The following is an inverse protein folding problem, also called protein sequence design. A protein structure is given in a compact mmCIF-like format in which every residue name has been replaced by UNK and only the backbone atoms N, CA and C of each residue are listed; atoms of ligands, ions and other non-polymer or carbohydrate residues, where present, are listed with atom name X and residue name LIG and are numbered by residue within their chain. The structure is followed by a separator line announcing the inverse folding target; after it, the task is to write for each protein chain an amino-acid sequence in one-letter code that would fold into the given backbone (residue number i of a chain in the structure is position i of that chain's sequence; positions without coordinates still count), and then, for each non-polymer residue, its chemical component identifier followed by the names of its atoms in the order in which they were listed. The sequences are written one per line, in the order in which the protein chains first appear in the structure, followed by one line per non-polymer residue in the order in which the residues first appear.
data_IF_637804327417
#
_entry.id   IF_637804327417
#
_cell.length_a   1.000
_cell.length_b   1.000
_cell.length_c   1.000
_cell.angle_alpha   90.00
_cell.angle_beta   90.00
_cell.angle_gamma   90.00
#
_symmetry.space_group_name_H-M   'P 1'
#
loop_
_entity.id
_entity.type
_entity.pdbx_description
1 polymer ?
#
# COMPACT_ATOMS: atom_id res chain seq x y z
N UNK A 1 -54.92 -6.58 -34.99
CA UNK A 1 -53.29 -5.66 -35.52
C UNK A 1 -53.82 -4.47 -35.44
N UNK A 2 -53.08 -3.89 -33.82
CA UNK A 2 -53.19 -2.11 -33.55
C UNK A 2 -52.35 -2.76 -32.99
N UNK A 3 -51.28 -2.27 -32.57
CA UNK A 3 -49.68 -2.56 -31.69
C UNK A 3 -49.23 -1.07 -31.64
N UNK A 4 -49.65 0.33 -30.38
CA UNK A 4 -49.31 0.92 -30.56
C UNK A 4 -47.95 1.05 -29.69
N UNK A 5 -47.20 2.43 -29.85
CA UNK A 5 -46.11 3.03 -29.25
C UNK A 5 -46.02 2.68 -27.67
N UNK A 6 -44.83 2.29 -27.11
CA UNK A 6 -44.22 3.01 -25.81
C UNK A 6 -42.55 2.87 -26.00
N UNK A 7 -42.27 4.34 -26.82
CA UNK A 7 -40.56 4.56 -26.34
C UNK A 7 -40.26 4.26 -24.39
N UNK A 8 -39.53 3.45 -24.61
CA UNK A 8 -39.05 3.47 -22.93
C UNK A 8 -37.51 4.27 -23.25
N UNK A 9 -37.40 5.75 -22.90
CA UNK A 9 -36.46 6.18 -22.74
C UNK A 9 -35.14 5.58 -21.76
N UNK A 10 -34.45 4.75 -21.96
CA UNK A 10 -33.09 4.22 -20.64
C UNK A 10 -32.40 5.41 -20.20
N UNK A 11 -33.02 5.97 -18.92
CA UNK A 11 -32.42 7.66 -18.77
C UNK A 11 -31.53 7.15 -17.16
N UNK A 12 -30.54 6.11 -17.45
CA UNK A 12 -29.60 5.50 -16.88
C UNK A 12 -28.20 5.41 -17.32
N UNK A 13 -27.60 6.06 -18.25
CA UNK A 13 -26.42 6.36 -18.75
C UNK A 13 -25.87 8.00 -17.76
N UNK A 14 -25.68 7.36 -16.45
CA UNK A 14 -25.04 8.47 -15.93
C UNK A 14 -23.70 8.60 -16.36
N UNK A 15 -22.99 9.06 -16.92
CA UNK A 15 -21.72 9.63 -17.13
C UNK A 15 -20.99 9.94 -16.15
N UNK A 16 -21.09 9.28 -14.84
CA UNK A 16 -20.43 9.16 -13.97
C UNK A 16 -18.52 9.65 -13.69
N UNK A 17 -18.07 10.53 -14.49
CA UNK A 17 -16.53 10.64 -14.97
C UNK A 17 -16.06 11.57 -14.00
N UNK A 18 -16.72 12.26 -13.75
CA UNK A 18 -16.00 13.45 -13.25
C UNK A 18 -15.98 14.05 -11.66
N UNK A 19 -16.97 13.53 -10.67
CA UNK A 19 -16.87 13.24 -9.77
C UNK A 19 -16.19 13.00 -8.27
N UNK A 20 -15.41 13.84 -7.96
CA UNK A 20 -14.30 13.22 -6.93
C UNK A 20 -14.95 11.92 -6.26
N UNK A 21 -14.39 10.55 -6.50
CA UNK A 21 -15.02 9.36 -5.37
C UNK A 21 -14.90 9.41 -4.03
N UNK A 22 -15.44 9.11 -3.12
CA UNK A 22 -15.38 9.35 -1.76
C UNK A 22 -13.75 8.44 -1.23
N UNK A 23 -13.96 7.20 -2.16
CA UNK A 23 -12.49 6.71 -1.65
C UNK A 23 -11.24 7.36 -2.49
N UNK A 24 -11.21 7.81 -3.53
CA UNK A 24 -10.56 9.14 -4.09
C UNK A 24 -9.80 10.01 -2.98
N UNK A 25 -11.00 10.78 -2.22
CA UNK A 25 -11.06 11.74 -1.53
C UNK A 25 -10.48 11.07 0.17
N UNK A 26 -10.90 9.76 0.39
CA UNK A 26 -10.04 9.38 1.56
C UNK A 26 -8.49 8.86 1.50
N UNK A 27 -8.60 8.81 -0.13
CA UNK A 27 -6.91 8.51 -0.15
C UNK A 27 -5.97 9.83 0.00
N UNK A 28 -6.85 10.95 -0.55
CA UNK A 28 -5.92 12.07 -0.64
C UNK A 28 -5.64 12.61 0.61
N UNK A 29 -6.78 12.84 1.31
CA UNK A 29 -6.72 12.87 2.91
C UNK A 29 -5.46 11.83 3.89
N UNK A 30 -5.50 10.94 3.32
CA UNK A 30 -4.49 10.01 4.20
C UNK A 30 -2.86 10.15 3.75
N UNK A 31 -2.90 10.12 2.27
CA UNK A 31 -1.39 10.95 2.08
C UNK A 31 -1.26 12.52 2.71
N UNK A 32 -2.30 13.27 3.12
CA UNK A 32 -2.02 14.57 3.77
C UNK A 32 -1.57 14.46 4.93
N UNK A 33 -1.59 13.29 5.64
CA UNK A 33 -1.29 12.74 7.12
C UNK A 33 0.35 12.30 7.07
N UNK A 34 1.22 12.69 6.03
CA UNK A 34 1.95 11.64 6.25
C UNK A 34 3.18 13.51 6.10
N UNK A 35 4.27 13.10 6.87
CA UNK A 35 5.00 13.88 7.32
C UNK A 35 5.61 14.61 6.32
N UNK A 36 5.41 15.56 5.73
CA UNK A 36 6.53 16.19 4.53
C UNK A 36 8.00 17.16 5.29
N UNK A 37 9.12 16.81 4.50
CA UNK A 37 10.22 16.90 5.38
C UNK A 37 10.48 18.61 4.80
N UNK A 38 11.45 19.15 5.43
CA UNK A 38 11.91 20.93 5.57
C UNK A 38 12.41 20.78 3.84
N UNK A 39 12.62 20.14 3.15
CA UNK A 39 12.57 19.90 1.59
C UNK A 39 11.87 20.17 0.52
N UNK A 40 10.55 20.11 1.22
CA UNK A 40 9.10 19.56 0.54
C UNK A 40 9.03 18.28 0.11
N UNK A 41 9.83 17.39 0.74
CA UNK A 41 10.36 16.22 -0.44
C UNK A 41 9.89 14.92 0.72
N UNK A 42 8.66 13.58 0.02
CA UNK A 42 8.88 13.12 0.93
C UNK A 42 10.10 12.16 1.23
N UNK A 43 10.87 11.50 2.01
CA UNK A 43 11.52 10.17 2.27
C UNK A 43 11.32 9.10 1.62
N UNK A 44 9.74 8.95 1.70
CA UNK A 44 8.98 7.39 1.16
C UNK A 44 7.55 7.99 0.39
N UNK A 45 7.64 7.19 -0.56
CA UNK A 45 6.07 7.55 -1.67
C UNK A 45 5.09 7.66 -0.57
N UNK A 46 4.28 8.62 -1.16
CA UNK A 46 2.74 8.74 -0.08
C UNK A 46 1.85 7.28 -0.15
N UNK A 47 2.36 6.25 0.14
CA UNK A 47 1.80 4.92 0.59
C UNK A 47 0.49 4.80 1.51
N UNK A 48 -0.47 4.35 0.89
CA UNK A 48 -2.02 4.41 1.48
C UNK A 48 -2.07 2.77 1.91
N UNK A 49 -2.65 2.35 2.97
CA UNK A 49 -2.81 0.88 3.18
C UNK A 49 -4.57 1.01 2.85
N UNK A 50 -4.85 -0.43 2.69
CA UNK A 50 -6.62 -0.10 2.59
C UNK A 50 -7.10 -0.74 4.12
N UNK A 51 -6.69 -0.99 4.90
CA UNK A 51 -7.15 -0.64 6.66
C UNK A 51 -7.09 0.88 6.39
N UNK A 52 -6.46 1.66 6.21
CA UNK A 52 -7.06 3.15 6.59
C UNK A 52 -8.31 3.81 6.26
N UNK A 53 -8.01 3.35 4.87
CA UNK A 53 -9.64 3.67 4.31
C UNK A 53 -10.79 2.97 4.59
N UNK A 54 -10.47 1.38 5.29
CA UNK A 54 -11.68 1.28 6.12
C UNK A 54 -11.47 2.16 7.74
N UNK A 55 -11.19 2.64 7.86
CA UNK A 55 -10.97 3.61 9.22
C UNK A 55 -12.48 4.96 8.82
N UNK A 56 -11.86 5.34 7.72
CA UNK A 56 -12.88 6.48 7.04
C UNK A 56 -13.89 5.90 6.59
N UNK A 57 -14.27 5.37 5.93
CA UNK A 57 -15.29 4.92 5.00
C UNK A 57 -15.76 3.29 5.51
N UNK A 58 -17.14 3.61 6.10
CA UNK A 58 -17.33 2.03 6.73
C UNK A 58 -17.95 1.22 5.56
N UNK A 59 -18.34 1.82 4.30
CA UNK A 59 -18.95 0.83 3.63
C UNK A 59 -17.74 -0.06 2.22
N UNK A 60 -17.36 -1.20 3.38
CA UNK A 60 -16.23 -1.96 2.09
C UNK A 60 -16.25 -2.58 0.82
N UNK A 61 -17.89 -2.89 0.16
CA UNK A 61 -17.91 -3.16 -0.53
C UNK A 61 -18.11 -2.24 -2.11
N UNK A 62 -18.27 -1.10 -1.81
CA UNK A 62 -18.44 0.11 -2.44
C UNK A 62 -16.86 0.52 -2.13
N UNK A 63 -16.04 0.68 -0.98
CA UNK A 63 -14.16 1.21 -1.40
C UNK A 63 -13.66 -0.30 -2.22
N UNK A 64 -13.92 -1.51 -2.04
CA UNK A 64 -13.60 -2.14 -3.55
C UNK A 64 -13.54 -2.05 -4.52
N UNK A 65 -15.02 -1.91 -4.91
CA UNK A 65 -15.82 -1.49 -6.29
C UNK A 65 -14.98 -0.36 -7.04
N UNK A 66 -14.63 0.62 -5.86
CA UNK A 66 -14.20 2.16 -5.89
C UNK A 66 -12.50 2.05 -6.32
N UNK A 67 -12.15 1.44 -5.77
CA UNK A 67 -10.56 1.06 -6.13
C UNK A 67 -10.42 0.12 -7.15
N UNK A 68 -10.87 -0.78 -7.90
CA UNK A 68 -10.95 -1.30 -8.69
C UNK A 68 -11.53 -0.27 -10.30
N UNK A 69 -12.59 0.88 -9.86
CA UNK A 69 -12.70 1.89 -10.99
C UNK A 69 -11.39 2.44 -11.19
N UNK A 70 -11.00 3.27 -10.00
CA UNK A 70 -9.55 4.32 -9.94
C UNK A 70 -8.43 3.19 -10.59
N UNK A 71 -8.55 2.00 -10.62
CA UNK A 71 -7.27 1.12 -10.63
C UNK A 71 -7.34 0.78 -12.54
N UNK A 72 -8.70 0.18 -12.62
CA UNK A 72 -8.82 0.51 -14.21
C UNK A 72 -8.41 1.98 -15.03
N UNK A 73 -8.90 3.22 -14.46
CA UNK A 73 -8.93 4.40 -14.95
C UNK A 73 -7.19 4.50 -14.99
N UNK A 74 -6.30 4.00 -14.13
CA UNK A 74 -4.78 4.35 -13.76
C UNK A 74 -4.72 5.32 -12.74
N UNK A 75 -5.57 5.57 -12.22
CA UNK A 75 -5.42 7.14 -11.21
C UNK A 75 -4.34 6.60 -10.09
N UNK A 76 -4.65 5.27 -9.49
CA UNK A 76 -3.84 4.64 -8.85
C UNK A 76 -3.34 3.50 -8.68
N UNK A 77 -1.69 3.00 -8.41
CA UNK A 77 -1.07 1.98 -8.17
C UNK A 77 -1.00 0.98 -7.32
N UNK A 78 -1.69 -0.27 -7.37
CA UNK A 78 -1.35 -1.44 -6.04
C UNK A 78 0.15 -1.59 -6.65
N UNK A 79 0.53 -1.63 -5.17
CA UNK A 79 2.24 -2.01 -4.58
C UNK A 79 2.46 -3.24 -3.55
N UNK A 80 3.54 -4.04 -4.32
CA UNK A 80 3.80 -5.15 -2.89
C UNK A 80 4.53 -4.43 -1.91
N UNK A 81 4.12 -4.58 -0.51
CA UNK A 81 4.79 -4.19 0.46
C UNK A 81 5.24 -5.28 1.51
N UNK A 82 6.52 -5.76 1.31
CA UNK A 82 6.92 -7.06 2.04
C UNK A 82 6.87 -8.09 0.86
N UNK A 83 7.01 -9.37 1.46
CA UNK A 83 7.17 -10.48 0.82
C UNK A 83 5.44 -11.26 0.92
N UNK A 84 4.38 -10.30 1.68
CA UNK A 84 3.02 -11.05 1.64
C UNK A 84 2.16 -10.28 1.47
N UNK A 85 1.40 -11.12 0.58
CA UNK A 85 0.38 -10.57 -0.29
C UNK A 85 -1.28 -10.03 0.25
N UNK A 86 -0.96 -9.61 1.96
CA UNK A 86 -2.40 -9.24 2.85
C UNK A 86 -2.10 -7.38 2.93
N UNK A 87 -1.82 -7.22 2.58
CA UNK A 87 -1.59 -5.94 2.71
C UNK A 87 -1.77 -5.00 1.00
N UNK A 88 -3.06 -5.04 1.06
CA UNK A 88 -3.39 -3.85 -0.24
C UNK A 88 -3.06 -3.11 0.04
N UNK A 89 -1.99 -2.35 -0.49
CA UNK A 89 -0.95 -1.05 -0.70
C UNK A 89 -1.11 -0.38 -1.51
N UNK A 90 -1.77 1.29 -1.98
CA UNK A 90 -2.09 1.80 -3.06
C UNK A 90 -1.27 2.95 -3.31
N UNK A 91 -0.81 3.69 -4.16
CA UNK A 91 -0.69 5.11 -4.28
C UNK A 91 -1.40 5.40 -5.62
N UNK A 92 -0.91 7.17 -5.54
CA UNK A 92 -1.64 7.67 -6.65
C UNK A 92 -0.54 7.70 -7.86
N UNK A 93 -0.91 6.95 -8.77
CA UNK A 93 -0.26 7.41 -9.56
C UNK A 93 0.90 8.87 -9.95
N UNK A 94 0.47 9.64 -9.37
CA UNK A 94 1.06 10.60 -9.98
C UNK A 94 1.91 10.79 -9.40
N UNK A 95 2.19 10.30 -7.66
CA UNK A 95 3.25 10.77 -7.03
C UNK A 95 3.85 9.53 -6.91
N UNK A 96 3.40 8.59 -7.74
CA UNK A 96 4.38 6.99 -7.64
C UNK A 96 5.16 7.29 -8.85
N UNK A 97 4.83 8.11 -10.03
CA UNK A 97 6.08 8.79 -11.02
C UNK A 97 6.73 9.83 -10.61
N UNK A 98 6.06 11.01 -9.83
CA UNK A 98 6.72 12.18 -9.30
C UNK A 98 8.03 11.47 -8.00
N UNK A 99 7.84 10.65 -6.78
CA UNK A 99 8.99 9.92 -6.23
C UNK A 99 9.91 9.15 -7.02
N UNK A 100 9.36 8.45 -8.08
CA UNK A 100 10.87 8.05 -9.09
C UNK A 100 11.55 9.17 -9.47
N UNK A 101 10.99 9.84 -10.23
CA UNK A 101 11.79 10.93 -11.41
C UNK A 101 12.67 11.66 -10.36
N UNK A 102 12.45 11.85 -9.00
CA UNK A 102 13.09 12.41 -8.13
C UNK A 102 14.41 11.81 -7.53
N UNK A 103 14.16 10.34 -7.50
CA UNK A 103 15.36 9.18 -6.83
C UNK A 103 16.35 9.27 -8.08
N UNK A 104 15.19 8.99 -9.17
CA UNK A 104 16.31 8.48 -10.32
C UNK A 104 15.83 9.36 -11.47
N UNK A 105 16.58 10.63 -11.48
CA UNK A 105 16.74 11.12 -12.78
C UNK A 105 17.62 10.97 -14.06
N UNK A 106 16.64 11.34 -14.92
CA UNK A 106 17.54 11.05 -16.60
C UNK A 106 17.45 9.29 -16.80
N UNK A 107 17.34 8.32 -16.18
CA UNK A 107 16.91 7.21 -16.62
C UNK A 107 16.31 6.67 -17.71
N UNK A 108 16.78 6.02 -19.05
CA UNK A 108 15.74 5.78 -19.72
C UNK A 108 14.76 4.40 -19.50
N UNK A 109 15.46 3.68 -18.81
CA UNK A 109 14.84 2.24 -18.94
C UNK A 109 13.51 2.41 -17.40
N UNK A 110 13.67 4.05 -16.81
CA UNK A 110 13.14 3.85 -15.78
C UNK A 110 11.58 4.72 -15.89
N UNK A 111 12.42 5.75 -17.29
CA UNK A 111 11.19 6.66 -18.29
C UNK A 111 10.42 5.50 -18.94
N UNK A 112 10.60 4.53 -19.96
CA UNK A 112 10.05 3.58 -20.30
C UNK A 112 9.19 2.87 -19.75
N UNK A 113 9.99 2.56 -17.86
CA UNK A 113 8.90 1.29 -17.18
C UNK A 113 7.13 2.56 -16.91
N UNK A 114 7.78 3.30 -16.37
CA UNK A 114 6.50 4.69 -15.67
C UNK A 114 6.18 4.65 -17.04
N UNK A 115 6.37 4.87 -17.87
CA UNK A 115 5.25 5.41 -19.37
C UNK A 115 4.46 4.54 -20.03
N UNK A 116 5.35 3.02 -20.36
CA UNK A 116 4.42 2.31 -21.03
C UNK A 116 4.21 1.04 -20.25
N UNK A 117 4.85 0.83 -19.17
CA UNK A 117 4.83 -0.75 -18.49
C UNK A 117 3.89 -0.61 -17.01
N UNK A 118 4.14 0.42 -16.45
CA UNK A 118 3.18 0.67 -15.38
C UNK A 118 1.78 0.48 -15.72
N UNK A 119 1.43 1.64 -16.48
CA UNK A 119 0.07 1.92 -16.64
C UNK A 119 -0.56 0.61 -17.35
N UNK A 120 -0.13 -0.06 -18.12
CA UNK A 120 -0.26 -1.70 -18.48
C UNK A 120 -0.31 -2.81 -17.69
N UNK A 121 -0.13 -2.53 -16.16
CA UNK A 121 0.15 -3.41 -15.09
C UNK A 121 -0.74 -3.08 -14.43
N UNK A 122 -2.23 -3.82 -14.44
CA UNK A 122 -3.03 -3.19 -13.12
C UNK A 122 -2.89 -4.37 -11.71
N UNK A 123 -1.81 -5.38 -11.79
CA UNK A 123 -2.03 -5.98 -11.00
C UNK A 123 -0.78 -6.02 -9.91
N UNK A 124 -0.84 -6.62 -8.86
CA UNK A 124 0.57 -6.04 -7.92
C UNK A 124 1.58 -6.58 -8.42
N UNK A 125 1.83 -7.68 -9.63
CA UNK A 125 2.92 -8.77 -9.87
C UNK A 125 2.85 -8.82 -11.39
N UNK A 126 3.49 -9.05 -12.17
CA UNK A 126 3.97 -8.78 -13.76
C UNK A 126 4.58 -10.17 -13.77
N UNK A 127 4.47 -11.13 -15.26
CA UNK A 127 5.30 -12.13 -15.55
C UNK A 127 6.39 -11.64 -16.16
N UNK A 128 7.34 -12.29 -16.32
CA UNK A 128 8.54 -11.87 -16.85
C UNK A 128 7.97 -12.53 -18.34
N UNK A 129 7.39 -13.17 -18.48
CA UNK A 129 7.02 -13.50 -20.26
C UNK A 129 6.33 -12.09 -20.74
N UNK A 130 5.37 -11.65 -19.74
CA UNK A 130 4.74 -10.29 -20.38
C UNK A 130 6.01 -8.90 -21.09
N UNK A 131 6.67 -9.10 -19.44
CA UNK A 131 7.90 -8.04 -19.56
C UNK A 131 9.02 -7.98 -20.68
N UNK A 132 9.02 -9.12 -21.16
CA UNK A 132 9.96 -9.65 -22.59
C UNK A 132 9.35 -9.71 -23.83
N UNK A 133 8.05 -9.95 -24.05
CA UNK A 133 6.95 -10.38 -25.12
C UNK A 133 6.53 -9.02 -25.48
N UNK A 134 5.81 -8.61 -24.31
CA UNK A 134 5.08 -7.61 -25.09
C UNK A 134 5.42 -6.53 -24.52
N UNK A 135 6.41 -6.02 -23.83
CA UNK A 135 7.20 -4.50 -23.61
C UNK A 135 8.59 -4.64 -24.52
N UNK A 136 9.33 -5.47 -24.83
CA UNK A 136 10.28 -5.73 -25.08
C UNK A 136 11.66 -5.53 -24.14
N UNK A 137 11.32 -5.81 -23.16
CA UNK A 137 12.72 -5.45 -22.21
C UNK A 137 13.58 -6.15 -22.32
N UNK A 138 14.82 -5.65 -22.11
CA UNK A 138 16.16 -6.60 -22.55
C UNK A 138 16.56 -7.23 -21.00
N UNK A 139 17.61 -7.41 -21.15
CA UNK A 139 17.57 -8.63 -19.73
C UNK A 139 18.15 -7.50 -18.91
N UNK A 140 19.21 -6.60 -19.20
CA UNK A 140 19.66 -5.45 -18.70
C UNK A 140 18.85 -4.70 -18.10
N UNK A 141 17.99 -3.99 -18.99
CA UNK A 141 16.61 -3.13 -18.47
C UNK A 141 15.81 -3.92 -17.29
N UNK A 142 16.18 -5.36 -17.22
CA UNK A 142 14.92 -5.65 -16.44
C UNK A 142 16.19 -5.70 -14.99
N UNK A 143 16.81 -5.88 -15.16
CA UNK A 143 18.08 -6.15 -13.68
C UNK A 143 18.35 -4.89 -13.38
N UNK A 144 18.53 -3.66 -13.96
CA UNK A 144 18.17 -2.14 -13.84
C UNK A 144 17.13 -1.91 -12.57
N UNK A 145 15.79 -2.22 -13.48
CA UNK A 145 14.43 -2.15 -12.78
C UNK A 145 14.69 -2.85 -11.12
N UNK A 146 15.20 -4.20 -11.11
CA UNK A 146 15.10 -4.65 -9.71
C UNK A 146 16.30 -4.12 -8.89
N UNK A 147 17.28 -3.92 -9.42
CA UNK A 147 18.52 -2.76 -8.32
C UNK A 147 17.88 -2.12 -8.33
N UNK A 148 17.32 -1.04 -8.81
CA UNK A 148 16.49 0.43 -8.46
C UNK A 148 15.53 0.27 -7.45
N UNK A 149 14.71 -0.85 -7.22
CA UNK A 149 13.87 -1.73 -6.03
C UNK A 149 12.45 -1.50 -6.90
N UNK A 150 12.07 -1.11 -8.03
CA UNK A 150 10.85 -1.27 -8.88
C UNK A 150 10.46 -2.35 -9.19
N UNK A 151 11.37 -3.43 -9.37
CA UNK A 151 10.85 -4.35 -9.54
C UNK A 151 11.60 -5.27 -8.12
N UNK A 152 10.57 -6.35 -7.69
CA UNK A 152 11.13 -7.55 -6.52
C UNK A 152 10.87 -8.84 -6.97
N UNK A 153 11.76 -9.68 -6.63
CA UNK A 153 11.66 -11.22 -7.39
C UNK A 153 10.75 -12.03 -6.45
N UNK A 154 9.44 -12.23 -7.21
CA UNK A 154 8.62 -13.13 -6.38
C UNK A 154 8.95 -14.57 -6.89
N UNK A 155 9.09 -14.86 -7.79
CA UNK A 155 9.52 -16.30 -8.53
C UNK A 155 10.51 -16.15 -9.45
N UNK A 156 10.97 -17.06 -10.00
CA UNK A 156 11.72 -17.78 -11.02
C UNK A 156 10.89 -17.14 -12.53
N UNK A 157 9.41 -17.05 -12.50
CA UNK A 157 9.07 -15.96 -14.03
C UNK A 157 8.22 -14.79 -13.59
N UNK A 158 8.20 -14.25 -12.29
CA UNK A 158 7.39 -12.98 -11.94
C UNK A 158 7.92 -12.50 -11.02
N UNK A 159 7.51 -10.89 -10.82
CA UNK A 159 8.04 -9.90 -10.16
C UNK A 159 6.95 -9.13 -9.79
N UNK A 160 7.19 -8.55 -8.75
CA UNK A 160 6.64 -7.57 -7.71
C UNK A 160 6.71 -6.51 -8.57
N UNK A 161 5.53 -5.31 -8.48
CA UNK A 161 6.26 -4.18 -8.36
C UNK A 161 6.16 -3.55 -6.92
N UNK A 162 7.16 -2.73 -6.72
CA UNK A 162 7.34 -1.93 -5.90
C UNK A 162 8.12 -0.47 -5.50
N UNK A 163 8.42 -0.04 -4.79
CA UNK A 163 9.29 1.41 -4.82
C UNK A 163 10.92 1.15 -4.04
N UNK A 164 11.92 2.18 -4.42
CA UNK A 164 12.69 2.31 -4.37
C UNK A 164 12.87 2.60 -2.52
N UNK A 165 13.91 1.38 -1.56
CA UNK A 165 14.13 1.46 -0.63
C UNK A 165 12.40 1.04 0.42
N UNK A 166 11.62 0.35 -0.29
CA UNK A 166 10.23 -0.09 0.49
C UNK A 166 10.75 -0.92 1.69
N UNK A 167 11.61 -2.19 1.75
CA UNK A 167 12.15 -2.77 3.16
C UNK A 167 12.44 -1.89 3.82
N UNK A 168 13.14 -0.29 3.56
CA UNK A 168 13.25 0.53 5.00
C UNK A 168 12.20 1.07 5.15
N UNK A 169 11.21 1.68 4.71
CA UNK A 169 9.57 2.05 4.67
C UNK A 169 8.54 0.87 5.37
N UNK A 170 8.74 -0.37 5.12
CA UNK A 170 8.29 -1.51 5.63
C UNK A 170 8.61 -2.08 7.28
N UNK A 171 9.82 -1.68 7.32
CA UNK A 171 10.78 -2.19 8.92
C UNK A 171 9.97 -0.68 9.59
N UNK A 172 9.93 0.46 9.40
CA UNK A 172 9.52 1.66 9.71
C UNK A 172 7.93 1.76 10.45
N UNK A 173 6.87 1.29 9.29
CA UNK A 173 5.64 1.14 9.36
C UNK A 173 5.32 0.26 10.27
N UNK A 174 6.21 -1.22 10.20
CA UNK A 174 5.82 -2.13 11.07
C UNK A 174 6.26 -1.81 12.80
N UNK A 175 7.71 -1.54 12.74
CA UNK A 175 7.66 -0.76 14.19
C UNK A 175 6.85 0.22 14.92
N UNK A 176 6.35 1.11 14.06
CA UNK A 176 5.63 1.94 14.52
C UNK A 176 4.24 1.31 14.77
N UNK A 177 3.27 0.38 14.06
CA UNK A 177 2.56 -0.14 14.58
C UNK A 177 2.41 -0.54 15.48
N UNK A 178 3.82 -1.45 15.88
CA UNK A 178 3.93 -2.43 17.16
C UNK A 178 4.15 -1.64 18.34
N UNK A 179 4.81 -0.73 18.13
CA UNK A 179 4.93 0.36 19.17
C UNK A 179 3.32 0.90 19.78
N UNK A 180 2.47 1.27 18.95
CA UNK A 180 1.57 2.03 19.28
C UNK A 180 0.36 0.93 20.09
N UNK A 181 0.55 0.00 19.56
CA UNK A 181 -0.41 -1.16 20.18
C UNK A 181 0.17 -1.50 21.35
N UNK A 182 1.64 -1.54 21.71
CA UNK A 182 2.05 -1.88 22.50
C UNK A 182 2.13 -0.56 23.84
N UNK A 183 1.88 0.16 23.64
CA UNK A 183 1.38 1.45 24.70
C UNK A 183 -0.17 1.17 25.09
N UNK A 184 -1.00 0.69 23.99
CA UNK A 184 -2.34 0.50 24.45
C UNK A 184 -2.60 -0.85 25.45
N UNK A 185 -1.75 -1.89 25.18
CA UNK A 185 -1.97 -3.30 25.76
C UNK A 185 -1.27 -3.13 26.68
N UNK A 186 -0.54 -2.19 27.02
CA UNK A 186 0.30 -2.42 28.78
C UNK A 186 -0.40 -1.56 29.55
N UNK A 187 -1.95 -1.15 29.12
CA UNK A 187 -2.61 -0.83 29.92
C UNK A 187 -4.04 -1.39 30.98
N UNK A 188 -4.28 -1.15 31.83
CA UNK A 188 -5.14 -2.26 32.65
C UNK A 188 -6.25 -2.10 32.41
N UNK A 189 -7.11 -1.29 31.28
CA UNK A 189 -8.17 -2.07 30.81
C UNK A 189 -8.24 -1.45 29.06
N UNK A 190 -7.14 -1.13 28.25
CA UNK A 190 -6.61 -1.42 27.38
C UNK A 190 -7.20 -0.32 26.33
N UNK A 191 -7.14 0.54 27.35
CA UNK A 191 -7.84 1.84 26.46
C UNK A 191 -6.62 3.61 27.05
N UNK A 192 -7.02 4.31 26.09
CA UNK A 192 -6.11 5.88 26.57
C UNK A 192 -6.91 6.65 24.99
N UNK A 193 -6.87 8.25 26.07
CA UNK A 193 -7.13 8.98 25.11
C UNK A 193 -6.61 9.19 23.89
N UNK A 194 -6.68 9.22 22.65
CA UNK A 194 -6.14 9.44 21.65
C UNK A 194 -4.78 10.65 21.85
N UNK A 195 -5.49 12.02 22.65
CA UNK A 195 -4.16 13.02 22.88
C UNK A 195 -3.21 12.48 23.71
N UNK A 196 -3.53 11.50 24.72
CA UNK A 196 -2.39 11.17 25.46
C UNK A 196 -1.72 10.21 24.45
N UNK A 197 -2.24 9.53 23.64
CA UNK A 197 -1.74 8.03 22.97
C UNK A 197 -0.58 9.09 21.86
N UNK A 198 -0.89 10.61 21.62
CA UNK A 198 -0.45 10.87 20.51
C UNK A 198 1.03 11.79 21.40
N UNK A 199 0.67 12.53 22.62
CA UNK A 199 1.58 13.05 22.88
C UNK A 199 2.51 11.72 23.60
N UNK A 200 2.59 11.15 24.07
CA UNK A 200 3.24 9.63 24.30
C UNK A 200 4.23 9.72 22.88
N UNK A 201 3.61 9.25 21.92
CA UNK A 201 4.56 9.08 20.27
C UNK A 201 5.13 10.02 20.05
N UNK A 202 4.66 11.46 20.22
CA UNK A 202 5.28 12.59 19.91
C UNK A 202 6.64 12.57 20.02
N UNK A 203 7.25 12.01 20.41
CA UNK A 203 9.44 12.26 20.40
C UNK A 203 9.77 10.66 19.54
N UNK A 204 8.73 10.13 19.01
CA UNK A 204 9.24 8.57 18.62
C UNK A 204 9.51 9.11 17.03
N UNK A 205 11.03 8.27 16.49
CA UNK A 205 11.87 8.62 15.54
C UNK A 205 10.30 7.75 14.57
N UNK A 206 10.49 6.68 14.45
CA UNK A 206 9.78 5.63 13.60
C UNK A 206 7.87 6.40 13.51
N UNK A 207 7.53 6.86 14.29
CA UNK A 207 6.09 7.56 14.76
C UNK A 207 6.16 8.88 13.51
N UNK A 208 7.03 9.38 13.88
CA UNK A 208 7.14 11.23 13.17
C UNK A 208 7.73 10.73 11.61
N UNK A 209 8.54 9.48 11.66
CA UNK A 209 8.72 9.59 10.23
C UNK A 209 7.37 9.11 9.31
N UNK A 210 6.55 8.49 9.73
CA UNK A 210 4.80 8.49 8.83
C UNK A 210 3.83 9.30 8.86
N UNK A 211 4.17 9.65 10.78
CA UNK A 211 2.64 10.36 11.31
C UNK A 211 2.19 9.66 12.28
N UNK A 212 1.89 10.31 13.30
CA UNK A 212 0.49 9.85 14.30
C UNK A 212 -0.65 9.45 13.82
N UNK A 213 -1.18 10.09 12.83
CA UNK A 213 -3.03 9.77 12.35
C UNK A 213 -2.48 9.14 11.62
N UNK A 214 -1.17 8.59 10.51
CA UNK A 214 -1.17 8.21 9.72
C UNK A 214 -1.64 6.41 10.10
N UNK A 215 -0.61 6.14 11.77
CA UNK A 215 -0.34 5.45 12.21
C UNK A 215 -2.16 4.56 12.63
N UNK A 216 -2.63 5.77 13.06
CA UNK A 216 -3.66 5.57 14.07
C UNK A 216 -4.98 5.03 13.00
N UNK A 217 -5.20 5.54 11.65
CA UNK A 217 -6.06 5.18 11.11
C UNK A 217 -6.49 3.48 10.58
N UNK A 218 -4.75 3.13 10.11
CA UNK A 218 -4.68 2.14 10.23
C UNK A 218 -4.77 0.94 10.99
N UNK A 219 -4.43 1.27 12.21
CA UNK A 219 -4.67 0.56 13.51
C UNK A 219 -6.17 0.38 14.11
N UNK A 220 -6.97 0.96 13.71
CA UNK A 220 -8.68 1.42 13.77
C UNK A 220 -9.41 0.59 12.57
N UNK A 221 -8.79 0.57 11.53
CA UNK A 221 -9.52 0.05 10.41
C UNK A 221 -9.13 -1.29 10.20
N UNK A 222 -7.80 -1.85 10.62
CA UNK A 222 -7.24 -3.22 10.86
C UNK A 222 -8.34 -3.89 12.13
N UNK A 223 -8.80 -3.06 12.57
CA UNK A 223 -9.67 -4.07 13.79
C UNK A 223 -8.77 -4.63 14.99
N UNK A 224 -7.17 -4.47 14.74
CA UNK A 224 -6.38 -4.95 15.83
C UNK A 224 -6.48 -4.56 16.97
N UNK A 225 -6.56 -3.79 17.58
CA UNK A 225 -7.87 -3.27 19.08
C UNK A 225 -8.78 -4.40 19.74
N UNK A 226 -9.38 -4.88 18.48
CA UNK A 226 -10.51 -5.41 18.79
C UNK A 226 -10.32 -7.22 18.64
N UNK A 227 -9.41 -7.33 17.77
CA UNK A 227 -9.42 -9.00 17.72
C UNK A 227 -8.56 -9.85 18.17
N UNK A 228 -7.68 -9.16 19.09
CA UNK A 228 -6.48 -10.00 19.74
C UNK A 228 -6.81 -11.31 20.89
N UNK A 229 -7.65 -12.36 20.51
CA UNK A 229 -7.85 -13.14 20.92
C UNK A 229 -7.08 -14.13 20.36
N UNK A 230 -6.98 -14.61 18.79
CA UNK A 230 -5.96 -15.35 18.46
C UNK A 230 -5.04 -14.37 17.25
N UNK A 231 -4.03 -14.18 17.52
CA UNK A 231 -2.58 -14.41 16.84
C UNK A 231 -2.03 -13.62 16.74
N UNK A 232 -0.50 -14.36 17.00
CA UNK A 232 0.99 -14.56 16.62
C UNK A 232 1.07 -15.25 15.40
N UNK A 233 1.69 -14.74 14.53
CA UNK A 233 3.23 -15.28 14.41
C UNK A 233 3.74 -13.92 13.45
N UNK A 234 4.97 -13.18 14.05
CA UNK A 234 6.02 -12.94 13.21
C UNK A 234 6.82 -12.70 13.94
N UNK A 235 7.85 -14.61 13.78
CA UNK A 235 9.13 -14.90 13.73
C UNK A 235 8.83 -15.98 12.08
N UNK A 236 9.93 -16.07 11.64
CA UNK A 236 10.23 -16.67 10.33
C UNK A 236 10.19 -16.19 9.41
N UNK A 237 10.52 -14.86 8.48
CA UNK A 237 10.90 -14.77 7.43
C UNK A 237 12.07 -14.18 7.16
N UNK A 238 13.46 -14.57 8.01
CA UNK A 238 14.88 -14.02 7.76
C UNK A 238 15.41 -15.32 8.39
N UNK A 239 16.08 -15.82 7.44
CA UNK A 239 17.21 -16.90 7.61
C UNK A 239 17.94 -16.73 8.93
N UNK A 240 17.70 -17.93 9.69
CA UNK A 240 18.99 -18.27 10.40
C UNK A 240 19.27 -19.66 10.63
N UNK A 241 19.67 -20.38 9.92
CA UNK A 241 20.87 -21.57 10.16
C UNK A 241 21.70 -21.60 11.63
N UNK A 242 21.02 -22.19 12.09
CA UNK A 242 21.68 -22.20 13.77
C UNK A 242 20.68 -23.18 14.59
N UNK A 243 21.64 -24.59 14.72
CA UNK A 243 21.16 -25.40 15.16
C UNK A 243 21.28 -25.34 17.00
N UNK A 244 19.49 -25.49 17.17
CA UNK A 244 19.86 -26.44 18.60
C UNK A 244 18.56 -26.80 18.97
N UNK A 245 18.81 -28.26 18.81
CA UNK A 245 18.32 -29.23 20.12
C UNK A 245 17.87 -28.92 21.33
N UNK A 246 16.77 -29.07 21.86
CA UNK A 246 16.58 -29.55 23.22
C UNK A 246 14.69 -29.98 23.47
N UNK A 247 14.85 -31.32 23.80
CA UNK A 247 13.92 -32.04 24.81
C UNK A 247 13.31 -31.57 25.67
N UNK A 248 12.31 -31.89 25.91
CA UNK A 248 11.44 -32.11 27.41
C UNK A 248 10.09 -31.25 27.40
N UNK A 249 9.03 -32.32 27.38
CA UNK A 249 8.48 -33.06 28.06
C UNK A 249 8.07 -32.41 29.09
N UNK A 250 6.38 -32.52 29.26
CA UNK A 250 5.87 -32.88 30.87
C UNK A 250 4.42 -31.91 31.36
N UNK A 251 3.69 -31.76 31.16
CA UNK A 251 2.54 -31.51 32.31
C UNK A 251 1.30 -29.99 31.40
#
# INVERSE_FOLDING_TARGET
MSSSDSAILDDNTIVATDLPNDTEAAIKYIKSLLPVNVKDTLKYPPIVFINQIYDIIHNKTLINRELEILQKQCKIQKLTIGTCDFSSAFILYEDYVKYILNVYPDKPCITKFLNSILPSIKSFGVEKCVLKQKFKLQQYELTELINCGLLLIRNQESYWISFPSSGNFIKRYIEGRKYIIQIIKRRKFQEILESDLEARCAKVSKINELGFKYFLHDIKGSNDINKYNFWMPFENCLNKNILCNWNGLDL
#
